data_IF_714847548151
#
_entry.id   IF_714847548151
#
_cell.length_a   1.000
_cell.length_b   1.000
_cell.length_c   1.000
_cell.angle_alpha   90.00
_cell.angle_beta   90.00
_cell.angle_gamma   90.00
#
_symmetry.space_group_name_H-M   'P 1'
#
loop_
_entity.id
_entity.type
_entity.pdbx_description
1 polymer ?
#
# COMPACT_ATOMS: atom_id res chain seq x y z
N UNK A 1 12.32 2.68 12.95
CA UNK A 1 11.82 1.39 14.07
C UNK A 1 10.69 0.19 13.44
N UNK A 2 10.60 -0.52 13.16
CA UNK A 2 9.67 -1.99 12.29
C UNK A 2 9.09 -2.88 13.23
N UNK A 3 7.74 -2.60 13.29
CA UNK A 3 7.07 -3.86 14.13
C UNK A 3 5.90 -3.93 13.71
N UNK A 4 6.14 -5.61 13.32
CA UNK A 4 4.54 -6.23 12.97
C UNK A 4 4.39 -7.44 13.71
N UNK A 5 3.04 -7.37 13.75
CA UNK A 5 2.47 -8.64 14.75
C UNK A 5 1.65 -9.15 13.92
N UNK A 6 2.07 -10.55 13.58
CA UNK A 6 0.78 -11.44 12.92
C UNK A 6 0.42 -12.59 13.15
N UNK A 7 -1.02 -12.79 13.69
CA UNK A 7 -1.78 -13.70 14.59
C UNK A 7 -2.37 -14.49 13.33
N UNK A 8 -1.97 -15.41 12.73
CA UNK A 8 -2.92 -16.43 11.71
C UNK A 8 -3.26 -17.55 12.72
N UNK A 9 -4.79 -18.06 12.20
CA UNK A 9 -4.99 -19.40 12.13
C UNK A 9 -5.19 -20.56 10.98
N UNK A 10 -4.73 -19.55 9.78
CA UNK A 10 -4.47 -20.60 8.46
C UNK A 10 -4.14 -21.88 8.62
N UNK A 11 -2.49 -21.77 9.50
CA UNK A 11 -1.97 -23.37 9.05
C UNK A 11 -2.51 -24.25 9.70
N UNK A 12 -2.87 -24.23 11.01
CA UNK A 12 -3.73 -25.14 11.63
C UNK A 12 -4.77 -25.55 10.83
N UNK A 13 -5.48 -25.23 9.82
CA UNK A 13 -6.56 -25.70 9.21
C UNK A 13 -6.20 -26.39 8.31
N UNK A 14 -5.26 -25.99 7.45
CA UNK A 14 -5.06 -26.74 5.94
C UNK A 14 -4.88 -28.44 6.08
N UNK A 15 -4.77 -28.88 7.82
CA UNK A 15 -4.68 -30.11 7.60
C UNK A 15 -5.65 -30.67 8.30
N UNK A 16 -7.16 -30.39 8.09
CA UNK A 16 -8.29 -30.34 8.14
C UNK A 16 -9.57 -30.23 6.99
N UNK A 17 -9.41 -30.14 6.00
CA UNK A 17 -9.93 -30.63 4.97
C UNK A 17 -11.40 -31.20 5.31
N UNK A 18 -12.66 -30.77 5.30
CA UNK A 18 -13.89 -31.63 5.58
C UNK A 18 -14.32 -30.62 5.25
N UNK A 19 -15.40 -31.51 4.17
CA UNK A 19 -16.60 -31.19 3.00
C UNK A 19 -17.46 -30.42 3.23
N UNK A 20 -17.99 -29.96 4.40
CA UNK A 20 -19.32 -29.20 5.00
C UNK A 20 -19.18 -28.24 5.90
N UNK A 21 -19.02 -27.18 5.47
CA UNK A 21 -18.89 -26.01 6.92
C UNK A 21 -19.84 -24.65 6.63
N UNK A 22 -20.69 -24.60 7.68
CA UNK A 22 -21.27 -23.35 7.58
C UNK A 22 -20.47 -21.85 7.90
N UNK A 23 -21.37 -20.69 7.72
CA UNK A 23 -20.65 -19.74 7.57
C UNK A 23 -19.82 -18.93 9.50
N UNK A 24 -20.64 -19.64 10.39
CA UNK A 24 -19.96 -19.52 11.31
C UNK A 24 -18.62 -20.32 11.37
N UNK A 25 -17.96 -21.44 11.10
CA UNK A 25 -16.81 -22.28 10.74
C UNK A 25 -16.29 -21.32 9.67
N UNK A 26 -16.77 -20.88 8.76
CA UNK A 26 -15.65 -20.10 7.67
C UNK A 26 -15.01 -18.64 8.17
N UNK A 27 -15.66 -18.23 9.14
CA UNK A 27 -15.14 -17.27 9.94
C UNK A 27 -13.88 -17.72 10.87
N UNK A 28 -13.91 -18.75 11.13
CA UNK A 28 -13.22 -19.05 12.47
C UNK A 28 -11.65 -18.94 11.58
N UNK A 29 -11.53 -19.15 10.66
CA UNK A 29 -10.31 -18.35 10.03
C UNK A 29 -9.71 -17.15 10.01
N UNK A 30 -9.30 -16.57 10.97
CA UNK A 30 -8.80 -15.39 11.42
C UNK A 30 -7.25 -15.08 10.83
N UNK A 31 -6.90 -13.78 9.84
CA UNK A 31 -5.84 -13.40 9.61
C UNK A 31 -5.55 -11.81 10.55
N UNK A 32 -5.07 -11.92 11.54
CA UNK A 32 -4.99 -10.72 12.42
C UNK A 32 -3.45 -10.21 11.79
N UNK A 33 -3.16 -8.67 11.12
CA UNK A 33 -2.06 -8.20 10.92
C UNK A 33 -1.62 -7.12 11.30
N UNK A 34 -0.74 -6.42 12.00
CA UNK A 34 -0.54 -5.07 12.22
C UNK A 34 0.58 -4.74 12.15
N UNK A 35 1.62 -3.96 10.98
CA UNK A 35 2.99 -3.50 10.62
C UNK A 35 2.53 -2.38 10.88
N UNK A 36 3.55 -1.36 11.69
CA UNK A 36 3.71 0.07 11.81
C UNK A 36 5.31 0.12 11.87
N UNK A 37 6.08 1.16 10.84
CA UNK A 37 7.15 1.13 10.55
C UNK A 37 7.20 2.65 10.87
N UNK A 38 8.15 3.55 11.42
CA UNK A 38 8.14 4.62 12.01
C UNK A 38 9.78 5.55 11.79
N UNK A 39 9.58 6.99 11.32
CA UNK A 39 10.66 7.24 10.61
C UNK A 39 11.54 6.71 9.37
N UNK A 40 10.77 6.07 8.95
CA UNK A 40 11.56 5.33 7.25
C UNK A 40 12.44 6.23 6.51
N UNK A 41 13.62 5.94 6.41
CA UNK A 41 14.14 6.80 4.97
C UNK A 41 14.86 6.00 3.99
N UNK A 42 14.56 6.50 3.20
CA UNK A 42 15.07 5.95 2.17
C UNK A 42 15.73 6.97 0.82
N UNK A 43 17.04 6.90 0.59
CA UNK A 43 18.02 8.13 -0.29
C UNK A 43 17.97 7.20 -1.54
N UNK A 44 17.95 7.67 -3.13
CA UNK A 44 17.97 7.14 -3.73
C UNK A 44 18.56 8.29 -4.75
N UNK A 45 19.68 7.64 -5.20
CA UNK A 45 20.57 8.06 -6.40
C UNK A 45 20.11 7.67 -7.79
N UNK A 46 20.43 8.68 -8.79
CA UNK A 46 19.99 8.31 -10.23
C UNK A 46 19.92 6.74 -10.46
N UNK A 47 21.22 6.21 -10.44
CA UNK A 47 21.49 4.49 -10.40
C UNK A 47 20.77 3.81 -10.38
N UNK A 48 20.27 3.94 -8.79
CA UNK A 48 19.40 3.06 -8.28
C UNK A 48 18.16 3.45 -8.31
N UNK A 49 17.56 4.07 -9.12
CA UNK A 49 15.74 4.44 -9.25
C UNK A 49 16.38 4.08 -10.89
N UNK A 50 16.96 4.33 -11.71
CA UNK A 50 16.89 3.29 -12.88
C UNK A 50 17.01 1.95 -13.02
N UNK A 51 17.69 1.43 -11.51
CA UNK A 51 17.23 -0.16 -11.75
C UNK A 51 16.34 -0.55 -11.26
N UNK A 52 15.93 0.13 -10.15
CA UNK A 52 14.41 -0.61 -9.45
C UNK A 52 13.06 -0.30 -10.76
N UNK A 53 13.35 1.00 -11.67
CA UNK A 53 12.47 1.07 -12.98
C UNK A 53 12.66 -0.14 -13.62
N UNK A 54 13.74 -0.42 -13.88
CA UNK A 54 14.17 -1.89 -15.14
C UNK A 54 13.31 -2.78 -13.87
N UNK A 55 12.96 -3.24 -12.97
CA UNK A 55 12.78 -4.19 -12.28
C UNK A 55 11.18 -4.44 -12.27
N UNK A 56 10.41 -3.07 -12.08
CA UNK A 56 9.13 -3.06 -12.15
C UNK A 56 8.97 -3.29 -13.91
N UNK A 57 9.50 -3.25 -14.74
CA UNK A 57 9.41 -2.96 -16.13
C UNK A 57 9.59 -4.61 -16.88
N UNK A 58 10.49 -5.07 -16.32
CA UNK A 58 11.01 -6.64 -16.31
C UNK A 58 9.57 -7.39 -16.16
N UNK A 59 8.52 -7.03 -15.21
CA UNK A 59 7.84 -7.86 -14.68
C UNK A 59 6.12 -7.41 -16.10
N UNK A 60 6.74 -7.74 -17.31
CA UNK A 60 5.73 -7.99 -18.28
C UNK A 60 4.60 -8.97 -17.95
N UNK A 61 3.42 -9.00 -18.13
CA UNK A 61 2.42 -10.02 -18.06
C UNK A 61 2.83 -11.10 -19.01
N UNK A 62 3.10 -11.89 -18.37
CA UNK A 62 3.46 -13.91 -19.36
C UNK A 62 2.10 -13.65 -19.78
N UNK A 63 1.76 -14.22 -21.26
CA UNK A 63 0.72 -14.06 -21.93
C UNK A 63 0.17 -15.28 -21.20
N UNK A 64 -1.37 -14.96 -20.97
CA UNK A 64 -2.13 -15.43 -20.22
C UNK A 64 -2.61 -17.10 -20.91
N UNK A 65 -1.80 -18.11 -19.64
CA UNK A 65 -2.50 -19.61 -19.78
C UNK A 65 -3.82 -19.70 -19.27
N UNK A 66 -4.29 -20.26 -20.39
CA UNK A 66 -5.19 -20.33 -20.22
C UNK A 66 -6.17 -20.54 -19.20
N UNK A 67 -7.23 -19.82 -18.25
CA UNK A 67 -7.58 -19.98 -17.00
C UNK A 67 -8.23 -21.60 -17.04
N UNK A 68 -7.39 -22.33 -16.14
CA UNK A 68 -7.89 -23.37 -15.35
C UNK A 68 -8.88 -22.66 -14.20
N UNK A 69 -10.12 -23.34 -13.66
CA UNK A 69 -11.00 -22.79 -13.39
C UNK A 69 -10.76 -23.02 -11.70
N UNK A 70 -9.98 -22.10 -11.17
CA UNK A 70 -9.57 -21.87 -10.39
C UNK A 70 -10.04 -21.22 -9.27
N UNK A 71 -11.52 -20.60 -9.14
CA UNK A 71 -12.16 -19.48 -8.97
C UNK A 71 -12.83 -20.29 -7.73
N UNK A 72 -13.17 -21.71 -7.42
CA UNK A 72 -13.67 -21.92 -6.82
C UNK A 72 -13.04 -22.47 -5.77
N UNK A 73 -11.91 -22.18 -5.38
CA UNK A 73 -10.77 -22.63 -4.64
C UNK A 73 -10.49 -21.46 -3.74
N UNK A 74 -10.19 -20.56 -4.34
CA UNK A 74 -9.70 -19.26 -3.85
C UNK A 74 -11.08 -18.43 -3.02
N UNK A 75 -12.33 -18.21 -3.77
CA UNK A 75 -13.54 -18.04 -3.21
C UNK A 75 -13.83 -18.77 -1.64
N UNK A 76 -13.67 -20.21 -1.38
CA UNK A 76 -13.85 -20.99 -0.43
C UNK A 76 -12.64 -20.57 0.73
N UNK A 77 -11.62 -19.70 0.38
CA UNK A 77 -10.28 -19.67 1.37
C UNK A 77 -10.66 -18.62 2.08
N UNK A 78 -11.09 -17.67 1.79
CA UNK A 78 -10.91 -15.89 1.85
C UNK A 78 -11.10 -15.98 3.45
N UNK A 79 -10.25 -15.82 4.44
CA UNK A 79 -10.56 -15.68 5.57
C UNK A 79 -11.41 -14.28 6.46
N UNK A 80 -11.49 -14.56 7.03
CA UNK A 80 -11.82 -13.25 8.06
C UNK A 80 -10.17 -12.59 7.93
N UNK A 81 -9.74 -11.34 7.46
CA UNK A 81 -9.04 -10.58 7.69
C UNK A 81 -8.88 -9.55 8.21
N UNK A 82 -8.07 -8.76 9.14
CA UNK A 82 -7.56 -7.58 9.55
C UNK A 82 -6.44 -6.96 9.31
N UNK A 83 -6.01 -6.04 8.41
CA UNK A 83 -4.87 -5.85 8.21
C UNK A 83 -5.10 -4.37 8.58
N UNK A 84 -3.88 -4.13 9.23
CA UNK A 84 -3.42 -2.48 9.39
C UNK A 84 -2.14 -2.43 9.23
N UNK A 85 -1.69 -1.60 8.23
CA UNK A 85 -0.63 -0.84 7.97
C UNK A 85 -0.01 0.60 7.92
N UNK A 86 0.84 1.02 8.73
CA UNK A 86 1.12 2.26 9.43
C UNK A 86 2.40 2.42 8.99
N UNK A 87 2.89 3.99 8.28
CA UNK A 87 3.95 4.01 8.38
C UNK A 87 3.94 5.70 8.71
N UNK A 88 4.77 6.22 9.91
CA UNK A 88 4.69 7.54 10.31
C UNK A 88 5.99 7.94 9.84
N UNK A 89 5.86 9.43 9.87
CA UNK A 89 6.75 10.04 9.09
C UNK A 89 7.79 9.60 8.09
N UNK A 90 7.54 9.19 7.13
CA UNK A 90 8.68 8.01 6.06
C UNK A 90 8.35 9.45 5.06
N UNK A 91 9.98 9.27 4.63
CA UNK A 91 10.73 10.80 3.93
C UNK A 91 11.58 9.63 2.40
N UNK A 92 11.37 9.99 1.39
CA UNK A 92 12.28 9.86 0.47
C UNK A 92 12.56 10.83 -0.15
N UNK A 93 14.39 10.52 -0.53
CA UNK A 93 15.28 11.51 -1.35
C UNK A 93 15.72 11.38 -2.05
N UNK A 94 15.75 11.97 -2.97
CA UNK A 94 16.59 11.71 -4.50
C UNK A 94 17.72 12.98 -4.68
N UNK A 95 19.12 12.27 -5.15
CA UNK A 95 19.42 12.75 -5.50
C UNK A 95 19.71 13.50 -6.79
N UNK A 96 19.79 14.70 -7.06
CA UNK A 96 19.96 15.00 -8.03
C UNK A 96 20.84 15.57 -8.57
N UNK A 97 21.75 15.44 -9.80
CA UNK A 97 22.84 15.74 -10.21
C UNK A 97 22.63 17.61 -10.63
N UNK A 98 23.86 18.10 -10.46
CA UNK A 98 24.14 19.61 -10.49
C UNK A 98 24.74 19.78 -12.07
N UNK A 99 24.17 20.50 -12.98
CA UNK A 99 24.67 20.96 -14.26
C UNK A 99 26.32 21.14 -14.40
N UNK A 100 27.20 20.34 -14.87
CA UNK A 100 28.44 20.78 -14.96
C UNK A 100 28.78 22.51 -15.12
N UNK A 101 27.71 23.20 -15.92
CA UNK A 101 28.15 24.80 -15.92
C UNK A 101 27.71 25.45 -14.67
N UNK A 102 26.62 25.25 -13.65
CA UNK A 102 27.10 25.93 -12.46
C UNK A 102 28.33 25.88 -11.51
N UNK A 103 28.65 26.72 -11.24
CA UNK A 103 29.40 27.19 -9.87
C UNK A 103 30.11 26.63 -9.08
N UNK A 104 29.50 25.61 -8.56
CA UNK A 104 29.46 24.81 -7.60
C UNK A 104 30.46 23.86 -6.80
N UNK A 105 30.96 23.80 -5.93
CA UNK A 105 32.13 23.02 -5.64
C UNK A 105 31.82 21.08 -5.95
N UNK A 106 32.75 20.43 -6.65
CA UNK A 106 32.44 19.28 -6.78
C UNK A 106 31.97 17.78 -6.14
N UNK A 107 31.43 17.95 -5.14
CA UNK A 107 30.61 17.35 -4.05
C UNK A 107 29.16 17.75 -3.62
N UNK A 108 28.71 18.58 -4.17
CA UNK A 108 27.59 19.64 -4.08
C UNK A 108 26.41 18.62 -4.39
N UNK A 109 24.90 18.51 -4.29
CA UNK A 109 24.26 17.59 -4.87
C UNK A 109 22.96 18.45 -4.46
N UNK A 110 21.85 18.85 -5.40
CA UNK A 110 20.21 19.21 -5.69
C UNK A 110 19.76 18.05 -4.72
N UNK A 111 19.15 18.10 -3.93
CA UNK A 111 17.70 16.77 -3.07
C UNK A 111 16.38 17.30 -3.66
N UNK A 112 15.57 16.29 -4.21
CA UNK A 112 13.96 16.38 -4.29
C UNK A 112 13.51 15.13 -3.32
N UNK A 113 12.89 15.49 -2.70
CA UNK A 113 12.29 15.33 -1.00
C UNK A 113 11.17 15.12 -0.47
N UNK A 114 10.41 13.99 -0.82
CA UNK A 114 8.97 13.76 -0.56
C UNK A 114 9.05 13.46 0.86
N UNK A 115 8.16 14.07 1.90
CA UNK A 115 8.12 14.25 3.26
C UNK A 115 7.04 13.69 3.23
N UNK A 116 6.18 12.99 4.16
CA UNK A 116 5.07 12.65 4.63
C UNK A 116 4.79 12.12 6.24
N UNK A 117 3.90 12.76 6.78
CA UNK A 117 3.63 12.47 7.85
C UNK A 117 3.26 11.43 8.64
N UNK A 118 2.31 10.78 7.80
CA UNK A 118 1.51 9.08 8.06
C UNK A 118 0.48 8.81 6.30
N UNK A 119 1.25 7.41 6.25
CA UNK A 119 0.46 6.63 5.38
C UNK A 119 0.00 5.19 6.33
N UNK A 120 -1.29 5.22 5.92
CA UNK A 120 -2.17 4.02 6.88
C UNK A 120 -3.05 3.26 5.93
N UNK A 121 -2.97 2.04 6.05
CA UNK A 121 -3.90 1.42 4.57
C UNK A 121 -4.24 0.25 5.94
N UNK A 122 -5.65 0.24 6.28
CA UNK A 122 -6.36 -0.80 7.09
C UNK A 122 -7.42 -1.41 6.40
N UNK A 123 -7.21 -2.55 5.95
CA UNK A 123 -7.83 -3.60 5.09
C UNK A 123 -8.73 -4.59 6.00
N UNK A 124 -10.02 -4.64 5.73
CA UNK A 124 -11.09 -5.73 6.53
C UNK A 124 -12.03 -6.31 5.50
N UNK A 125 -11.83 -8.32 5.92
CA UNK A 125 -12.87 -8.96 5.41
C UNK A 125 -13.47 -9.96 5.87
N UNK A 126 -14.73 -10.19 5.38
CA UNK A 126 -15.48 -11.58 7.10
C UNK A 126 -16.73 -11.64 5.59
N UNK A 127 -16.76 -12.94 6.32
CA UNK A 127 -18.00 -13.47 5.61
C UNK A 127 -19.52 -13.02 6.92
N UNK A 128 -20.78 -12.78 6.02
CA UNK A 128 -21.88 -12.18 6.82
C UNK A 128 -22.15 -13.64 7.21
N UNK A 129 -23.00 -13.59 8.34
CA UNK A 129 -23.55 -14.73 8.63
C UNK A 129 -25.71 -14.85 8.93
N UNK A 130 -25.77 -14.08 8.03
CA UNK A 130 -27.34 -13.87 7.10
C UNK A 130 -27.25 -14.77 6.03
N UNK A 131 -28.11 -15.59 6.25
CA UNK A 131 -28.76 -16.71 4.89
C UNK A 131 -27.91 -16.76 3.65
N UNK A 132 -26.54 -16.42 3.38
CA UNK A 132 -26.25 -16.93 2.02
C UNK A 132 -24.74 -16.80 2.04
N UNK A 133 -24.03 -17.01 0.39
CA UNK A 133 -21.97 -16.82 0.55
C UNK A 133 -21.69 -15.98 0.26
N UNK A 134 -22.11 -14.02 1.43
CA UNK A 134 -22.06 -13.51 1.37
C UNK A 134 -20.13 -12.83 2.41
N UNK A 135 -19.85 -12.10 0.99
CA UNK A 135 -17.96 -12.08 1.41
C UNK A 135 -18.21 -10.47 1.03
N UNK A 136 -17.19 -9.62 2.23
CA UNK A 136 -17.29 -8.03 2.35
C UNK A 136 -15.81 -8.52 2.42
N UNK A 137 -15.08 -7.16 1.84
CA UNK A 137 -14.28 -6.66 1.68
C UNK A 137 -13.93 -5.26 1.49
N UNK A 138 -13.30 -4.10 3.01
CA UNK A 138 -13.11 -2.96 2.70
C UNK A 138 -11.63 -2.72 3.00
N UNK A 139 -11.14 -1.68 1.90
CA UNK A 139 -9.84 -1.20 2.19
C UNK A 139 -10.11 0.21 2.59
N UNK A 140 -9.18 0.51 3.35
CA UNK A 140 -9.15 2.25 3.57
C UNK A 140 -7.57 2.41 3.42
N UNK A 141 -7.42 3.39 2.57
CA UNK A 141 -5.65 4.16 2.51
C UNK A 141 -6.12 4.79 3.19
N UNK A 142 -4.71 5.85 3.69
CA UNK A 142 -4.49 7.60 4.50
C UNK A 142 -3.09 7.42 3.75
N UNK A 143 -3.62 8.97 3.77
CA UNK A 143 -1.86 9.92 3.43
C UNK A 143 -2.52 11.46 4.38
N UNK A 144 -1.83 11.47 5.40
CA UNK A 144 -1.48 12.92 5.87
C UNK A 144 -0.35 13.59 5.85
N UNK A 145 -0.44 14.87 5.27
CA UNK A 145 0.70 15.80 5.23
C UNK A 145 1.97 15.49 4.29
N UNK A 146 1.31 15.10 3.21
CA UNK A 146 2.04 15.16 2.10
C UNK A 146 2.97 16.43 1.25
N UNK A 147 4.47 16.63 1.40
CA UNK A 147 4.82 17.66 1.14
C UNK A 147 5.83 17.04 0.36
N UNK A 148 6.20 17.49 -1.30
CA UNK A 148 7.55 16.95 -2.12
C UNK A 148 8.27 18.74 -2.22
N UNK A 149 9.46 18.96 -1.97
CA UNK A 149 10.01 19.75 -2.21
C UNK A 149 11.51 19.83 -2.79
N UNK A 150 12.00 20.82 -3.39
CA UNK A 150 12.92 20.87 -3.99
C UNK A 150 14.21 21.16 -2.85
N UNK A 151 15.51 20.97 -2.40
CA UNK A 151 16.35 21.74 -1.39
C UNK A 151 18.31 21.77 -2.52
N UNK A 152 18.23 22.90 -2.22
CA UNK A 152 19.67 23.38 -2.75
C UNK A 152 20.93 23.10 -1.88
N UNK A 153 22.16 23.09 -2.59
CA UNK A 153 23.55 22.58 -1.16
C UNK A 153 23.22 23.55 -0.13
N UNK A 154 23.20 25.19 -1.03
CA UNK A 154 22.41 25.92 0.52
C UNK A 154 21.46 26.17 0.90
N UNK A 155 20.48 24.84 1.62
CA UNK A 155 20.11 24.67 2.28
C UNK A 155 18.23 25.13 2.06
N UNK A 156 18.46 26.26 0.39
CA UNK A 156 17.21 26.23 0.08
C UNK A 156 16.05 25.59 -0.06
N UNK A 157 14.77 25.82 0.29
CA UNK A 157 13.95 24.79 0.23
C UNK A 157 12.90 25.63 -0.46
N UNK A 158 12.69 24.84 -1.62
CA UNK A 158 11.15 25.16 -2.52
C UNK A 158 10.61 24.03 -2.92
N UNK A 159 8.75 24.25 -1.96
CA UNK A 159 7.73 23.29 -2.45
C UNK A 159 7.37 23.46 -3.51
N UNK A 160 7.23 22.17 -4.07
CA UNK A 160 6.51 21.96 -5.65
C UNK A 160 5.14 21.26 -5.32
N UNK A 161 5.13 20.19 -4.31
CA UNK A 161 3.61 20.22 -4.18
C UNK A 161 3.31 19.80 -2.46
N UNK A 162 1.96 19.64 -2.02
CA UNK A 162 1.61 19.96 -0.81
C UNK A 162 0.21 19.73 -0.78
N UNK A 163 -0.25 18.01 -0.09
CA UNK A 163 -1.27 17.66 0.25
C UNK A 163 -1.03 17.35 1.69
N UNK A 164 -2.51 18.17 2.47
CA UNK A 164 -3.00 18.05 3.70
C UNK A 164 -3.75 16.55 3.98
N UNK A 165 -4.79 16.29 3.22
CA UNK A 165 -5.12 14.98 3.71
C UNK A 165 -5.37 14.38 2.56
N UNK A 166 -5.33 13.10 2.11
CA UNK A 166 -5.94 12.17 1.15
C UNK A 166 -6.40 11.02 1.59
N UNK A 167 -7.70 10.47 1.21
CA UNK A 167 -8.28 9.41 1.72
C UNK A 167 -8.87 8.68 0.64
N UNK A 168 -8.70 7.33 0.04
CA UNK A 168 -9.23 6.66 -0.71
C UNK A 168 -9.69 5.60 0.57
N UNK A 169 -11.34 4.83 0.06
CA UNK A 169 -11.89 3.77 0.74
C UNK A 169 -11.97 2.88 -0.73
N UNK A 170 -12.39 2.32 -0.39
CA UNK A 170 -12.67 1.02 -1.54
C UNK A 170 -13.65 -0.20 -0.87
N UNK A 171 -14.93 -0.08 -0.89
CA UNK A 171 -15.98 -1.65 -0.46
C UNK A 171 -16.33 -1.99 -1.55
N UNK A 172 -15.93 -3.94 -1.58
CA UNK A 172 -16.28 -5.05 -2.51
C UNK A 172 -17.05 -5.89 -1.74
N UNK A 173 -18.35 -6.01 -2.09
CA UNK A 173 -19.12 -7.15 -1.71
C UNK A 173 -19.46 -7.91 -2.93
N UNK A 174 -19.15 -9.34 -2.36
CA UNK A 174 -19.80 -10.38 -3.32
C UNK A 174 -20.97 -11.22 -3.08
N UNK A 175 -22.52 -10.61 -3.23
CA UNK A 175 -23.77 -11.19 -2.61
C UNK A 175 -24.59 -11.18 -3.98
N UNK A 176 -24.63 -12.31 -4.59
CA UNK A 176 -24.89 -12.99 -6.01
C UNK A 176 -23.83 -12.47 -6.92
N UNK A 177 -23.54 -10.86 -7.11
CA UNK A 177 -22.77 -10.32 -7.99
C UNK A 177 -22.03 -9.68 -7.18
N UNK A 178 -20.73 -9.39 -7.88
CA UNK A 178 -19.81 -8.78 -7.35
C UNK A 178 -20.38 -7.24 -7.48
N UNK A 179 -20.34 -6.58 -6.57
CA UNK A 179 -20.21 -5.00 -7.04
C UNK A 179 -18.94 -3.98 -5.78
N UNK A 180 -18.09 -2.95 -6.49
CA UNK A 180 -17.79 -2.98 -5.95
C UNK A 180 -17.79 -0.73 -5.75
N UNK A 181 -17.49 -0.52 -4.72
CA UNK A 181 -17.65 1.28 -4.67
C UNK A 181 -16.39 1.71 -4.27
N UNK A 182 -16.19 2.91 -4.83
CA UNK A 182 -14.89 3.11 -4.64
C UNK A 182 -15.32 4.88 -4.33
N UNK A 183 -14.21 5.31 -3.34
CA UNK A 183 -14.80 6.73 -2.70
C UNK A 183 -12.98 7.68 -2.23
N UNK A 184 -13.39 8.41 -2.55
CA UNK A 184 -12.18 9.00 -2.12
C UNK A 184 -12.33 10.61 -1.33
N UNK A 185 -11.57 11.46 -0.77
CA UNK A 185 -11.38 12.62 -0.37
C UNK A 185 -9.94 13.50 -0.15
N UNK A 186 -9.46 14.29 -1.04
CA UNK A 186 -8.56 15.19 -0.80
C UNK A 186 -8.66 16.35 -0.21
N UNK A 187 -8.33 16.68 0.68
CA UNK A 187 -8.14 17.87 1.44
C UNK A 187 -6.94 18.81 1.10
N UNK A 188 -7.01 20.17 0.53
CA UNK A 188 -6.05 20.83 0.34
C UNK A 188 -5.23 20.13 -1.00
N UNK A 189 -4.78 20.48 -1.86
CA UNK A 189 -3.83 20.11 -2.93
C UNK A 189 -3.16 21.42 -3.72
N UNK A 190 -2.06 21.33 -3.33
CA UNK A 190 -1.56 22.65 -4.01
C UNK A 190 -0.31 22.46 -4.85
N UNK A 191 0.28 22.74 -5.67
CA UNK A 191 0.97 22.56 -6.71
C UNK A 191 2.24 24.02 -6.90
N UNK A 192 3.35 24.30 -6.90
CA UNK A 192 4.11 25.42 -6.86
C UNK A 192 5.13 25.46 -7.71
N UNK A 193 5.45 26.41 -8.60
CA UNK A 193 6.27 26.00 -9.62
C UNK A 193 7.01 27.29 -9.99
#
# INVERSE_FOLDING_TARGET
MATTTIKTTLPSKTVSFSDKHDASERNSNVLFANVVITSPSLDMEPRHVSQVLRLTEAKKPSPRRKKRDNHRIISRLLPKARINFSVQEPVVRFVLPIPKEAPVDGGDYNLLISSISSVSLDIESFHSAEAGFHYSLSSTYRVTSHQLYYQTPAGLKHNLLQTQDMEVRVHLNATPEVCVFVSGSLNSFSVHM
#
